data_IF_902135829833
#
_entry.id   IF_902135829833
#
_cell.length_a   1.000
_cell.length_b   1.000
_cell.length_c   1.000
_cell.angle_alpha   90.00
_cell.angle_beta   90.00
_cell.angle_gamma   90.00
#
_symmetry.space_group_name_H-M   'P 1'
#
loop_
_entity.id
_entity.type
_entity.pdbx_description
1 polymer ?
#
# COMPACT_ATOMS: atom_id res chain seq x y z
N UNK A 1 -70.14 7.21 -9.49
CA UNK A 1 -69.18 7.98 -8.74
C UNK A 1 -69.21 7.34 -7.71
N UNK A 2 -67.61 6.14 -7.68
CA UNK A 2 -66.88 5.63 -6.85
C UNK A 2 -66.03 4.48 -7.49
N UNK A 3 -64.55 4.69 -7.57
CA UNK A 3 -63.30 3.51 -7.44
C UNK A 3 -62.71 4.29 -6.95
N UNK A 4 -61.78 3.42 -6.83
CA UNK A 4 -60.75 3.45 -6.39
C UNK A 4 -59.02 3.30 -6.97
N UNK A 5 -58.28 4.05 -6.87
CA UNK A 5 -56.64 3.35 -7.72
C UNK A 5 -55.73 4.59 -6.68
N UNK A 6 -54.79 4.10 -5.80
CA UNK A 6 -53.35 3.61 -6.01
C UNK A 6 -52.98 4.37 -5.97
N UNK A 7 -51.74 5.09 -5.64
CA UNK A 7 -51.19 6.05 -6.24
C UNK A 7 -49.42 5.79 -5.55
N UNK A 8 -48.75 5.21 -5.67
CA UNK A 8 -48.14 4.24 -5.11
C UNK A 8 -46.46 5.12 -4.32
N UNK A 9 -46.14 4.53 -2.94
CA UNK A 9 -45.46 4.98 -2.45
C UNK A 9 -43.62 4.48 -2.74
N UNK A 10 -42.83 5.53 -3.22
CA UNK A 10 -41.73 5.17 -3.68
C UNK A 10 -40.59 4.38 -2.43
N UNK A 11 -40.41 3.56 -2.24
CA UNK A 11 -39.82 2.40 -1.33
C UNK A 11 -38.24 3.12 -1.74
N UNK A 12 -37.59 4.36 -1.21
CA UNK A 12 -36.16 4.26 -1.54
C UNK A 12 -35.32 3.21 -0.64
N UNK A 13 -34.64 2.62 -2.00
CA UNK A 13 -33.54 2.05 -1.87
C UNK A 13 -32.84 2.65 -0.84
N UNK A 14 -32.34 2.48 0.64
CA UNK A 14 -31.31 2.52 1.36
C UNK A 14 -30.26 1.93 0.02
N UNK A 15 -29.61 2.74 -0.09
CA UNK A 15 -28.16 2.14 -0.40
C UNK A 15 -27.04 1.82 0.69
N UNK A 16 -27.22 0.73 0.93
CA UNK A 16 -25.96 0.49 2.14
C UNK A 16 -24.40 0.64 1.66
N UNK A 17 -24.24 1.30 1.64
CA UNK A 17 -22.42 2.06 1.57
C UNK A 17 -21.75 0.75 2.30
N UNK A 18 -21.59 -0.50 1.77
CA UNK A 18 -20.87 -1.30 2.56
C UNK A 18 -19.35 -0.48 2.57
N UNK A 19 -19.37 0.36 3.72
CA UNK A 19 -17.90 0.43 4.34
C UNK A 19 -16.64 -0.83 4.35
N UNK A 20 -16.22 -1.19 3.47
CA UNK A 20 -15.08 -2.22 3.67
C UNK A 20 -14.51 -2.47 5.00
N UNK A 21 -15.42 -2.63 5.99
CA UNK A 21 -14.27 -3.06 7.57
C UNK A 21 -13.12 -3.30 7.03
N UNK A 22 -11.92 -2.52 7.05
CA UNK A 22 -10.45 -3.11 7.17
C UNK A 22 -10.65 -4.27 8.26
N UNK A 23 -10.15 -5.43 7.46
CA UNK A 23 -9.85 -6.59 8.47
C UNK A 23 -8.57 -6.68 9.82
N UNK A 24 -7.82 -5.54 9.17
CA UNK A 24 -7.14 -4.84 10.92
C UNK A 24 -7.88 -3.91 11.61
N UNK A 25 -7.65 -4.56 12.78
CA UNK A 25 -8.34 -3.42 14.44
C UNK A 25 -7.04 -2.67 14.88
N UNK A 26 -5.79 -3.10 14.39
CA UNK A 26 -4.82 -2.76 14.84
C UNK A 26 -3.46 -2.43 14.33
N UNK A 27 -2.33 -1.56 14.56
CA UNK A 27 -0.72 -1.60 13.93
C UNK A 27 -0.73 -3.15 14.51
N UNK A 28 0.11 -3.69 13.76
CA UNK A 28 1.37 -5.35 13.63
C UNK A 28 2.72 -4.46 13.71
N UNK A 29 3.41 -5.25 13.12
CA UNK A 29 4.73 -5.01 13.15
C UNK A 29 5.44 -4.92 11.43
N UNK A 30 6.70 -4.30 11.45
CA UNK A 30 7.21 -4.01 10.57
C UNK A 30 8.34 -4.80 10.32
N UNK A 31 8.68 -5.77 9.10
CA UNK A 31 9.55 -6.33 8.76
C UNK A 31 10.27 -5.56 7.84
N UNK A 32 11.45 -5.64 7.73
CA UNK A 32 12.80 -4.63 6.71
C UNK A 32 13.38 -6.36 6.11
N UNK A 33 13.62 -6.43 5.32
CA UNK A 33 14.66 -6.84 4.00
C UNK A 33 15.42 -6.16 3.47
N UNK A 34 16.80 -5.87 3.26
CA UNK A 34 17.75 -5.21 3.11
C UNK A 34 18.78 -6.07 2.55
N UNK A 35 18.85 -7.45 2.47
CA UNK A 35 20.06 -8.39 2.51
C UNK A 35 20.67 -8.23 0.86
N UNK A 36 19.53 -8.17 -0.13
CA UNK A 36 19.44 -8.09 -1.33
C UNK A 36 18.59 -7.11 -1.85
N UNK A 37 19.22 -6.38 -2.82
CA UNK A 37 18.39 -4.91 -3.34
C UNK A 37 18.81 -5.00 -5.24
N UNK A 38 17.62 -4.29 -5.77
CA UNK A 38 17.42 -3.74 -6.77
C UNK A 38 18.50 -2.31 -7.24
N UNK A 39 17.68 -1.68 -7.82
CA UNK A 39 18.66 -0.63 -8.15
C UNK A 39 19.04 0.37 -6.98
N UNK A 40 19.98 0.05 -6.27
CA UNK A 40 20.32 0.84 -5.23
C UNK A 40 21.43 -0.07 -4.78
N UNK A 41 22.17 0.41 -3.63
CA UNK A 41 23.35 -0.59 -2.76
C UNK A 41 23.10 -0.88 -1.37
N UNK A 42 23.39 -2.05 -1.19
CA UNK A 42 23.22 -2.70 0.37
C UNK A 42 22.95 -0.94 1.46
N UNK A 43 24.34 -0.47 1.37
CA UNK A 43 24.46 0.47 2.16
C UNK A 43 23.70 1.38 2.12
N UNK A 44 23.12 1.88 1.32
CA UNK A 44 22.11 2.68 1.15
C UNK A 44 20.30 2.17 1.33
N UNK A 45 20.17 0.90 1.59
CA UNK A 45 19.18 -0.09 1.95
C UNK A 45 19.17 0.27 3.77
N UNK A 46 20.32 -0.08 4.19
CA UNK A 46 20.89 -0.24 5.62
C UNK A 46 20.74 1.34 6.19
N UNK A 47 20.88 2.53 5.62
CA UNK A 47 20.74 3.73 6.17
C UNK A 47 19.31 3.94 6.12
N UNK A 48 18.48 4.03 4.90
CA UNK A 48 17.03 4.15 4.95
C UNK A 48 16.44 2.82 6.11
N UNK A 49 17.21 2.02 6.50
CA UNK A 49 16.79 1.29 7.79
C UNK A 49 16.68 1.34 8.66
N UNK A 50 18.15 2.20 9.00
CA UNK A 50 18.32 3.00 10.07
C UNK A 50 17.53 3.61 10.81
N UNK A 51 16.81 5.02 9.59
CA UNK A 51 15.83 5.75 10.07
C UNK A 51 14.50 4.88 10.12
N UNK A 52 14.22 3.85 9.24
CA UNK A 52 12.83 3.18 9.68
C UNK A 52 12.77 2.70 11.27
N UNK A 53 13.31 2.06 11.42
CA UNK A 53 14.08 1.53 12.90
C UNK A 53 13.46 2.44 13.89
N UNK A 54 13.95 4.09 13.80
CA UNK A 54 13.35 4.81 15.08
C UNK A 54 12.14 5.42 14.62
N UNK A 55 11.17 4.99 14.15
CA UNK A 55 9.91 4.74 14.31
C UNK A 55 8.80 4.45 15.36
N UNK A 56 7.91 5.10 16.20
CA UNK A 56 7.53 4.27 17.18
C UNK A 56 7.12 2.77 16.47
N UNK A 57 6.52 2.86 15.41
CA UNK A 57 5.92 1.00 15.11
C UNK A 57 7.05 0.47 15.64
N UNK A 58 6.86 -1.11 16.17
CA UNK A 58 7.46 -2.04 15.89
C UNK A 58 7.66 -2.48 14.60
N UNK A 59 9.26 -2.47 14.67
CA UNK A 59 10.64 -2.24 13.20
C UNK A 59 11.17 -3.30 13.44
N UNK A 60 11.37 -4.04 12.83
CA UNK A 60 13.00 -5.49 13.05
C UNK A 60 13.34 -5.81 11.38
N UNK A 61 14.52 -5.66 11.52
CA UNK A 61 15.27 -6.98 10.19
C UNK A 61 15.07 -7.94 10.06
N UNK A 62 14.73 -8.64 8.89
CA UNK A 62 14.44 -9.89 8.74
C UNK A 62 15.54 -10.79 7.67
N UNK A 63 16.10 -11.95 7.59
CA UNK A 63 16.46 -12.40 6.69
C UNK A 63 15.31 -13.06 5.48
N UNK A 64 16.21 -13.90 4.44
CA UNK A 64 14.89 -14.36 3.52
C UNK A 64 13.86 -15.05 4.22
N UNK A 65 14.54 -16.23 4.48
CA UNK A 65 13.62 -17.17 5.53
C UNK A 65 12.69 -16.58 6.61
N UNK A 66 13.49 -15.91 7.34
CA UNK A 66 12.53 -15.41 8.61
C UNK A 66 11.52 -14.45 8.31
N UNK A 67 11.42 -13.64 6.97
CA UNK A 67 10.36 -12.41 6.47
C UNK A 67 9.40 -13.57 5.84
N UNK A 68 9.50 -14.58 5.24
CA UNK A 68 8.28 -15.51 4.84
C UNK A 68 7.56 -16.10 5.99
N UNK A 69 8.12 -16.73 6.76
CA UNK A 69 7.91 -17.40 8.42
C UNK A 69 7.20 -16.27 9.16
N UNK A 70 7.25 -15.10 9.04
CA UNK A 70 6.98 -13.67 9.46
C UNK A 70 5.20 -13.84 8.81
N UNK A 71 5.75 -13.13 7.26
CA UNK A 71 4.48 -13.07 6.82
C UNK A 71 3.54 -14.53 6.57
N UNK A 72 3.62 -15.73 6.66
CA UNK A 72 2.74 -16.83 6.94
C UNK A 72 2.01 -16.68 8.62
N UNK A 73 3.01 -16.01 9.51
CA UNK A 73 2.36 -15.66 11.06
C UNK A 73 1.73 -14.79 11.06
N UNK A 74 1.78 -13.63 10.02
CA UNK A 74 1.02 -12.43 10.15
C UNK A 74 0.14 -12.27 9.37
N UNK A 75 -0.41 -12.98 8.21
CA UNK A 75 -1.37 -12.97 7.92
C UNK A 75 -2.74 -13.14 7.86
N UNK A 76 -3.62 -12.69 8.16
CA UNK A 76 -5.09 -12.82 8.73
C UNK A 76 -4.81 -12.82 10.29
N UNK A 77 -3.72 -12.12 10.68
CA UNK A 77 -3.77 -12.05 12.13
C UNK A 77 -4.64 -10.70 13.17
N UNK A 78 -5.55 -10.03 12.28
CA UNK A 78 -6.00 -8.76 12.54
C UNK A 78 -5.57 -7.51 13.08
N UNK A 79 -3.96 -7.24 12.31
CA UNK A 79 -3.19 -6.43 12.34
C UNK A 79 -2.93 -6.02 11.00
N UNK A 80 -2.10 -4.93 10.70
CA UNK A 80 -1.79 -4.10 9.64
C UNK A 80 -0.35 -4.07 10.21
N UNK A 81 0.35 -5.41 9.67
CA UNK A 81 1.54 -5.70 9.33
C UNK A 81 2.23 -5.26 7.90
N UNK A 82 3.44 -4.72 7.57
CA UNK A 82 4.28 -4.05 6.37
C UNK A 82 5.62 -4.85 6.67
N UNK A 83 5.30 -5.09 4.87
CA UNK A 83 6.69 -5.95 4.82
C UNK A 83 7.75 -4.42 3.76
N UNK A 84 8.78 -4.24 4.33
CA UNK A 84 9.79 -2.94 3.80
C UNK A 84 10.53 -4.15 2.77
N UNK A 85 11.08 -3.71 1.55
CA UNK A 85 12.13 -4.12 0.84
C UNK A 85 12.43 -2.75 -0.42
N UNK A 86 13.42 -3.08 -0.67
CA UNK A 86 14.43 -2.06 -1.87
C UNK A 86 15.06 -2.48 -3.14
N UNK A 87 13.93 -2.58 -3.46
CA UNK A 87 13.67 -3.05 -5.04
C UNK A 87 13.55 -4.96 -5.46
N UNK A 88 14.60 -5.81 -4.53
CA UNK A 88 14.50 -6.64 -4.51
C UNK A 88 13.89 -7.66 -3.64
N UNK A 89 12.82 -8.61 -4.29
CA UNK A 89 11.87 -9.94 -3.35
C UNK A 89 12.62 -10.85 -3.01
N UNK A 90 12.13 -10.87 -1.83
CA UNK A 90 12.93 -12.61 -1.33
C UNK A 90 12.04 -13.54 -1.79
N UNK A 91 12.98 -14.89 -2.02
CA UNK A 91 12.14 -15.96 -2.31
C UNK A 91 11.35 -16.66 -1.60
N UNK A 92 11.73 -16.72 -0.02
CA UNK A 92 10.69 -16.87 0.79
C UNK A 92 9.01 -17.08 0.59
N UNK A 93 8.90 -15.45 -0.09
CA UNK A 93 8.29 -14.82 -0.26
C UNK A 93 6.99 -15.37 -1.27
N UNK A 94 7.77 -14.93 -2.63
CA UNK A 94 7.12 -15.71 -3.70
C UNK A 94 8.60 -16.04 -4.40
N UNK A 95 8.13 -17.43 -4.98
CA UNK A 95 9.39 -17.88 -6.02
C UNK A 95 9.63 -17.00 -6.90
N UNK A 96 10.84 -17.70 -7.18
CA UNK A 96 11.28 -16.78 -9.04
C UNK A 96 10.77 -17.51 -9.53
N UNK A 97 10.09 -15.95 -11.08
CA UNK A 97 9.83 -16.90 -12.11
C UNK A 97 8.42 -16.87 -12.32
N UNK A 98 8.11 -16.49 -11.29
CA UNK A 98 6.35 -16.59 -11.16
C UNK A 98 5.69 -18.25 -11.09
N UNK A 99 6.50 -18.72 -10.37
CA UNK A 99 6.31 -20.01 -10.19
C UNK A 99 5.18 -20.49 -9.46
N UNK A 100 4.52 -19.32 -8.57
CA UNK A 100 3.53 -19.60 -7.41
C UNK A 100 2.68 -18.60 -7.74
N UNK A 101 1.51 -18.35 -9.01
CA UNK A 101 1.41 -17.70 -9.18
C UNK A 101 -0.34 -17.10 -8.62
N UNK A 102 -0.68 -18.17 -7.74
CA UNK A 102 -1.94 -18.17 -6.94
C UNK A 102 -1.37 -18.80 -5.63
N UNK A 103 -1.93 -18.18 -4.47
CA UNK A 103 -1.83 -18.93 -3.13
C UNK A 103 -0.50 -18.64 -2.79
N UNK A 104 0.44 -17.90 -3.28
CA UNK A 104 2.04 -17.44 -2.87
C UNK A 104 1.94 -16.85 -1.33
N UNK A 105 2.80 -17.08 -0.57
CA UNK A 105 3.11 -16.29 0.30
C UNK A 105 2.84 -14.77 0.64
N UNK A 106 3.45 -14.06 -0.35
CA UNK A 106 3.14 -12.72 -0.81
C UNK A 106 1.46 -12.61 -0.91
N UNK A 107 0.98 -12.75 -2.01
CA UNK A 107 -0.44 -12.82 -1.85
C UNK A 107 -1.66 -12.79 -0.92
N UNK A 108 -1.30 -14.06 -0.26
CA UNK A 108 -2.15 -14.38 1.35
C UNK A 108 -1.62 -12.93 1.90
N UNK A 109 -0.73 -12.92 2.01
CA UNK A 109 -0.33 -11.65 2.99
C UNK A 109 -0.76 -10.43 2.68
N UNK A 110 -0.72 -9.88 1.55
CA UNK A 110 -1.55 -8.51 0.68
C UNK A 110 -3.43 -8.75 0.80
N UNK A 111 -3.90 -9.94 1.31
CA UNK A 111 -4.93 -10.57 0.84
C UNK A 111 -5.29 -10.47 2.42
N UNK A 112 -4.21 -11.10 3.29
CA UNK A 112 -4.82 -11.08 4.66
C UNK A 112 -5.17 -9.72 5.07
N UNK A 113 -4.60 -8.53 4.62
CA UNK A 113 -5.03 -6.72 4.78
C UNK A 113 -3.81 -6.34 4.89
N UNK A 114 -2.55 -6.64 4.91
CA UNK A 114 -1.23 -6.18 5.19
C UNK A 114 -0.39 -5.02 4.08
N UNK A 115 0.42 -4.86 3.87
CA UNK A 115 1.35 -3.73 3.27
C UNK A 115 2.85 -4.39 3.25
N UNK A 116 2.58 -4.17 1.52
CA UNK A 116 4.20 -4.04 1.02
C UNK A 116 4.33 -2.21 0.50
N UNK A 117 5.89 -2.30 1.22
CA UNK A 117 6.38 -0.72 0.74
C UNK A 117 7.53 -0.72 -0.15
N UNK A 118 8.05 -0.64 -1.16
CA UNK A 118 9.11 -0.68 -2.29
C UNK A 118 9.47 0.24 -2.24
N UNK A 119 11.14 0.61 -2.27
CA UNK A 119 11.52 1.15 -3.00
C UNK A 119 12.41 0.93 -3.76
N UNK A 120 13.74 2.03 -4.54
CA UNK A 120 14.69 1.70 -5.68
C UNK A 120 14.33 0.81 -7.19
N UNK A 121 13.58 -0.09 -6.65
CA UNK A 121 13.55 -1.19 -8.08
C UNK A 121 11.88 -1.12 -8.40
N UNK A 122 11.30 -1.39 -9.49
CA UNK A 122 9.93 -2.08 -9.82
C UNK A 122 9.67 -3.07 -8.25
N UNK A 123 8.79 -2.52 -8.14
CA UNK A 123 8.20 -3.75 -7.26
C UNK A 123 7.97 -5.28 -6.85
N UNK A 124 8.23 -5.92 -6.68
CA UNK A 124 8.18 -7.81 -6.97
C UNK A 124 8.17 -7.89 -8.16
N UNK A 125 9.54 -6.92 -9.00
CA UNK A 125 10.29 -7.42 -9.96
C UNK A 125 10.90 -8.68 -10.11
N UNK A 126 12.00 -8.13 -9.59
CA UNK A 126 13.60 -8.49 -8.98
C UNK A 126 13.25 -9.67 -8.18
N UNK A 127 13.91 -10.70 -8.02
CA UNK A 127 14.35 -11.66 -7.52
C UNK A 127 15.94 -12.23 -7.48
N UNK A 128 15.57 -13.77 -6.76
CA UNK A 128 17.26 -14.49 -6.98
C UNK A 128 16.49 -14.70 -8.47
N UNK A 129 17.96 -14.69 -9.75
CA UNK A 129 17.79 -14.91 -11.01
C UNK A 129 17.73 -13.32 -12.02
N UNK A 130 17.20 -12.58 -11.14
CA UNK A 130 17.69 -11.18 -11.63
C UNK A 130 16.04 -10.95 -11.93
N UNK A 131 15.48 -9.86 -12.97
CA UNK A 131 14.27 -9.49 -13.39
C UNK A 131 13.46 -10.84 -13.35
N UNK A 132 13.15 -12.12 -12.72
CA UNK A 132 12.85 -13.40 -12.98
C UNK A 132 11.13 -13.48 -12.80
N UNK A 133 10.84 -12.34 -12.22
CA UNK A 133 9.45 -12.50 -11.69
C UNK A 133 9.05 -11.61 -12.84
N UNK A 134 9.50 -10.55 -13.66
CA UNK A 134 9.77 -9.44 -14.12
C UNK A 134 8.43 -8.36 -13.79
N UNK A 135 7.16 -8.13 -14.79
CA UNK A 135 5.72 -7.37 -14.55
C UNK A 135 4.88 -8.42 -13.70
N UNK A 136 4.94 -9.50 -14.24
CA UNK A 136 4.21 -10.66 -14.01
C UNK A 136 3.77 -10.32 -12.55
N UNK A 137 4.97 -10.43 -11.28
CA UNK A 137 5.24 -10.19 -10.26
C UNK A 137 3.95 -9.71 -9.29
N UNK A 138 4.12 -8.20 -10.15
CA UNK A 138 2.72 -7.24 -9.57
C UNK A 138 1.36 -7.82 -10.06
N UNK A 139 1.33 -8.36 -11.40
CA UNK A 139 0.09 -8.86 -11.87
C UNK A 139 -0.41 -9.91 -10.93
N UNK A 140 0.24 -10.87 -10.60
CA UNK A 140 -0.05 -12.24 -9.98
C UNK A 140 -0.43 -11.83 -8.59
N UNK A 141 0.51 -10.87 -7.76
CA UNK A 141 0.38 -10.95 -6.70
C UNK A 141 -0.74 -9.87 -5.83
N UNK A 142 -1.37 -9.05 -7.02
CA UNK A 142 -2.17 -7.89 -6.53
C UNK A 142 -3.26 -8.48 -7.41
N UNK A 143 -3.56 -9.16 -8.23
CA UNK A 143 -4.85 -9.98 -9.18
C UNK A 143 -5.21 -8.49 -9.79
N UNK A 144 -4.42 -8.09 -10.56
CA UNK A 144 -4.54 -6.84 -11.04
C UNK A 144 -3.69 -6.84 -12.92
N UNK A 145 -4.07 -5.62 -13.50
CA UNK A 145 -2.95 -5.71 -14.51
C UNK A 145 -2.02 -4.48 -14.31
N UNK A 146 -1.86 -4.12 -13.28
CA UNK A 146 -1.52 -3.01 -13.16
C UNK A 146 0.48 -3.43 -13.81
N UNK A 147 1.04 -2.22 -14.18
CA UNK A 147 2.54 -2.33 -14.75
C UNK A 147 3.25 -1.07 -13.89
N UNK A 148 4.50 -0.64 -13.87
CA UNK A 148 5.18 0.02 -13.36
C UNK A 148 6.28 0.54 -14.93
N UNK A 149 6.21 0.50 -16.29
CA UNK A 149 6.47 0.52 -17.12
C UNK A 149 6.69 2.26 -17.55
N UNK A 150 7.60 3.06 -16.82
CA UNK A 150 7.44 4.78 -17.43
C UNK A 150 8.86 4.84 -17.76
N UNK A 151 9.02 6.09 -18.00
CA UNK A 151 9.61 6.60 -18.57
C UNK A 151 10.83 7.58 -17.85
N UNK A 152 11.21 7.58 -16.29
CA UNK A 152 11.42 8.68 -15.87
C UNK A 152 11.49 10.45 -15.38
N UNK A 153 10.28 9.72 -15.73
CA UNK A 153 9.27 11.26 -15.35
C UNK A 153 9.59 12.09 -14.02
N UNK A 154 9.97 13.08 -14.06
CA UNK A 154 9.81 14.09 -12.77
C UNK A 154 8.95 14.00 -11.95
N UNK A 155 9.29 13.26 -10.45
CA UNK A 155 7.54 13.37 -9.93
C UNK A 155 7.81 14.33 -9.05
N UNK A 156 7.16 14.81 -8.66
CA UNK A 156 6.71 16.42 -7.58
C UNK A 156 5.85 15.92 -6.61
N UNK A 157 6.04 16.42 -5.03
CA UNK A 157 5.17 16.57 -4.28
C UNK A 157 3.55 16.96 -4.44
N UNK A 158 3.00 16.69 -4.27
CA UNK A 158 1.39 16.50 -4.30
C UNK A 158 1.11 17.60 -2.71
N UNK A 159 -0.23 18.08 -2.94
CA UNK A 159 -0.46 18.56 -1.39
C UNK A 159 -0.08 17.81 -0.26
N UNK A 160 -0.54 16.94 -0.04
CA UNK A 160 -0.76 15.02 0.82
C UNK A 160 1.01 15.05 1.14
N UNK A 161 1.72 14.71 -0.16
CA UNK A 161 3.13 14.52 -0.16
C UNK A 161 3.74 15.72 0.59
N UNK A 162 3.84 16.90 0.51
CA UNK A 162 4.39 18.31 1.40
C UNK A 162 3.60 18.17 3.14
N UNK A 163 2.88 17.26 3.19
CA UNK A 163 1.75 17.27 4.12
C UNK A 163 2.69 16.04 5.12
N UNK A 164 2.55 14.72 4.72
CA UNK A 164 3.00 13.41 5.26
C UNK A 164 4.39 13.48 4.70
N UNK A 165 5.05 13.38 3.96
CA UNK A 165 6.44 13.65 3.10
C UNK A 165 7.38 14.66 2.91
N UNK A 166 7.34 15.56 3.94
CA UNK A 166 8.05 16.57 3.80
C UNK A 166 9.63 16.95 2.97
N UNK A 167 10.52 15.74 3.89
CA UNK A 167 11.78 15.37 2.85
C UNK A 167 11.39 14.53 1.48
N UNK A 168 10.10 14.75 0.63
CA UNK A 168 10.27 13.90 -0.92
C UNK A 168 10.56 15.79 -1.65
N UNK A 169 11.18 15.40 -2.68
CA UNK A 169 11.77 16.27 -3.45
C UNK A 169 11.50 16.36 -4.60
N UNK A 170 11.41 16.61 -5.65
CA UNK A 170 11.75 16.51 -7.06
C UNK A 170 12.44 15.60 -7.60
N UNK A 171 11.78 14.38 -7.89
CA UNK A 171 12.92 13.37 -9.04
C UNK A 171 11.99 12.81 -9.58
N UNK A 172 13.16 11.88 -10.63
CA UNK A 172 12.55 11.16 -11.75
C UNK A 172 11.98 9.97 -11.13
N UNK A 173 11.17 9.16 -11.68
CA UNK A 173 11.06 7.80 -11.49
C UNK A 173 10.14 7.28 -11.99
N UNK A 174 11.50 6.30 -12.99
CA UNK A 174 11.00 5.17 -13.76
C UNK A 174 10.17 3.85 -13.62
N UNK A 175 10.01 3.74 -12.50
CA UNK A 175 8.76 2.61 -12.51
C UNK A 175 7.56 3.67 -11.36
N UNK A 176 6.92 4.39 -11.66
CA UNK A 176 5.74 4.91 -11.26
C UNK A 176 4.58 3.96 -11.80
N UNK A 177 3.54 3.72 -10.61
CA UNK A 177 2.13 3.02 -10.45
C UNK A 177 1.62 4.38 -11.72
N UNK A 178 0.33 3.66 -12.45
CA UNK A 178 -0.55 4.68 -13.06
C UNK A 178 -2.04 4.68 -12.74
N UNK A 179 -2.19 5.96 -12.42
CA UNK A 179 -3.44 6.31 -12.12
C UNK A 179 -5.05 5.37 -12.68
N UNK A 180 -4.47 5.59 -14.08
CA UNK A 180 -5.89 5.14 -15.00
C UNK A 180 -5.96 3.48 -14.77
N UNK A 181 -4.85 3.06 -15.11
CA UNK A 181 -4.72 1.54 -14.00
C UNK A 181 -5.60 1.00 -13.20
N UNK A 182 -5.08 1.89 -12.09
CA UNK A 182 -5.66 1.38 -10.71
C UNK A 182 -7.46 1.80 -10.37
N UNK A 183 -7.14 3.15 -11.30
CA UNK A 183 -9.26 3.61 -11.49
C UNK A 183 -9.84 2.19 -12.73
N UNK A 184 -9.05 2.06 -13.30
CA UNK A 184 -9.98 0.46 -14.32
C UNK A 184 -10.17 -0.59 -13.39
N UNK A 185 -9.38 -0.65 -12.32
CA UNK A 185 -9.63 -2.00 -11.76
C UNK A 185 -10.53 -1.77 -10.65
N UNK A 186 -11.65 -2.43 -9.95
CA UNK A 186 -12.65 -2.16 -9.29
C UNK A 186 -12.40 -2.68 -8.07
N UNK A 187 -10.91 -3.21 -7.78
CA UNK A 187 -11.17 -4.49 -6.98
C UNK A 187 -10.10 -3.34 -6.32
N UNK A 188 -9.06 -2.37 -6.64
CA UNK A 188 -8.42 -1.46 -5.88
C UNK A 188 -8.40 0.30 -6.19
N UNK A 189 -7.84 0.91 -5.55
CA UNK A 189 -7.98 2.40 -5.17
C UNK A 189 -7.18 3.19 -4.86
N UNK A 190 -6.47 4.20 -5.08
CA UNK A 190 -6.09 4.93 -4.51
C UNK A 190 -6.16 5.83 -3.45
N UNK A 191 -5.14 5.48 -2.18
CA UNK A 191 -5.62 5.80 -0.81
C UNK A 191 -4.86 7.45 -0.23
N UNK A 192 -3.89 7.17 -1.13
CA UNK A 192 -2.96 8.71 -0.92
C UNK A 192 -1.42 9.02 -1.45
N UNK A 193 -1.88 9.96 -2.39
CA UNK A 193 -0.75 10.10 -3.53
C UNK A 193 0.36 11.18 -2.95
N UNK A 194 1.38 10.98 -2.79
CA UNK A 194 2.31 11.68 -2.38
C UNK A 194 3.37 12.27 -3.29
N UNK A 195 3.58 12.08 -4.02
CA UNK A 195 4.16 12.28 -5.48
C UNK A 195 4.04 12.04 -6.65
N UNK A 196 3.44 12.79 -7.28
CA UNK A 196 2.76 13.08 -9.03
C UNK A 196 3.84 13.58 -10.44
N UNK A 197 3.55 13.11 -11.23
CA UNK A 197 4.23 13.87 -12.70
C UNK A 197 3.96 15.61 -12.60
N UNK A 198 2.59 15.96 -12.07
CA UNK A 198 2.04 17.06 -12.11
C UNK A 198 2.28 17.94 -10.61
N UNK A 199 2.54 17.38 -9.57
CA UNK A 199 2.32 17.67 -8.03
C UNK A 199 1.03 18.11 -8.02
N UNK A 200 0.06 17.08 -7.93
CA UNK A 200 -1.15 16.84 -7.31
C UNK A 200 -2.29 16.89 -8.84
N UNK A 201 -1.88 16.34 -9.87
CA UNK A 201 -3.05 16.55 -10.47
C UNK A 201 -2.20 15.56 -11.72
N UNK A 202 -1.59 14.36 -11.36
CA UNK A 202 -0.57 13.68 -12.24
C UNK A 202 -1.32 12.50 -12.64
N UNK A 203 -0.62 11.41 -13.66
CA UNK A 203 -0.91 10.22 -13.31
C UNK A 203 -0.13 8.99 -12.92
N UNK A 204 0.90 9.40 -13.26
CA UNK A 204 1.94 8.39 -12.76
C UNK A 204 2.59 9.21 -11.71
N UNK A 205 2.32 7.91 -10.60
CA UNK A 205 2.26 7.77 -8.83
C UNK A 205 3.19 7.62 -8.43
N UNK A 206 4.23 8.32 -7.80
CA UNK A 206 5.12 7.81 -6.99
C UNK A 206 6.29 8.63 -5.74
N UNK A 207 5.91 9.59 -4.46
CA UNK A 207 5.31 8.06 -3.70
C UNK A 207 3.90 7.84 -3.44
N UNK A 208 3.07 6.63 -3.80
CA UNK A 208 1.68 6.70 -3.36
C UNK A 208 1.42 5.41 -2.96
N UNK A 209 0.21 5.07 -2.31
CA UNK A 209 -0.27 3.82 -1.45
C UNK A 209 -1.58 3.87 -2.15
N UNK A 210 -1.71 2.22 -2.92
CA UNK A 210 -3.07 1.96 -2.94
C UNK A 210 -3.41 0.75 -2.57
N UNK A 211 -4.75 0.96 -2.14
CA UNK A 211 -5.63 -0.21 -1.47
C UNK A 211 -6.62 -0.77 -2.17
N UNK A 212 -5.94 -2.43 -2.11
CA UNK A 212 -7.24 -3.28 -2.24
C UNK A 212 -8.82 -2.96 -1.18
N UNK A 213 -10.13 -2.91 -2.04
CA UNK A 213 -11.17 -2.57 -1.85
C UNK A 213 -11.92 -3.22 -0.45
N UNK A 214 -11.97 -4.76 -0.60
CA UNK A 214 -12.44 -6.01 -0.43
C UNK A 214 -11.19 -6.29 1.20
N UNK A 215 -10.26 -6.35 1.12
CA UNK A 215 -9.84 -7.32 2.17
C UNK A 215 -8.35 -5.80 3.04
N UNK A 216 -9.08 -4.79 2.10
CA UNK A 216 -7.54 -3.67 2.95
C UNK A 216 -6.19 -3.71 3.12
N UNK A 217 -5.68 -4.86 1.71
CA UNK A 217 -4.16 -4.75 1.45
C UNK A 217 -3.64 -3.72 0.61
N UNK A 218 -2.24 -3.28 1.23
CA UNK A 218 -1.96 -1.91 0.34
C UNK A 218 -0.46 -2.43 -0.03
N UNK A 219 -0.39 -1.66 -1.59
CA UNK A 219 1.31 -1.82 -2.02
C UNK A 219 1.63 -0.11 -1.84
N UNK A 220 2.91 0.19 -1.23
CA UNK A 220 2.73 1.18 -1.67
C UNK A 220 4.64 1.36 -2.49
N UNK A 221 4.91 2.42 -2.94
CA UNK A 221 5.66 2.37 -3.77
C UNK A 221 6.77 3.92 -3.24
N UNK A 222 7.96 4.17 -3.04
CA UNK A 222 8.67 4.82 -2.97
C UNK A 222 10.03 5.05 -3.50
N UNK A 223 10.10 6.02 -4.49
CA UNK A 223 11.05 6.83 -5.83
C UNK A 223 11.46 5.37 -6.01
N UNK A 224 11.12 4.87 -6.97
CA UNK A 224 11.51 3.84 -7.90
C UNK A 224 12.33 4.04 -8.93
N UNK A 225 13.52 4.18 -8.70
CA UNK A 225 14.90 4.74 -9.45
C UNK A 225 15.75 4.27 -9.65
N UNK A 226 16.64 4.18 -10.23
CA UNK A 226 18.32 3.65 -9.90
C UNK A 226 18.57 4.89 -9.49
N UNK A 227 18.44 5.82 -9.49
CA UNK A 227 19.34 7.29 -9.37
C UNK A 227 19.40 7.18 -7.51
N UNK A 228 20.87 7.81 -6.89
CA UNK A 228 20.79 7.68 -5.69
C UNK A 228 19.46 8.99 -5.64
N UNK A 229 18.69 8.74 -4.49
CA UNK A 229 17.95 9.57 -3.42
C UNK A 229 18.38 9.17 -2.41
N UNK A 230 19.32 10.44 -1.58
CA UNK A 230 19.57 10.70 -0.09
C UNK A 230 18.07 10.96 0.35
N UNK A 231 17.61 11.08 0.37
CA UNK A 231 16.40 11.20 1.24
C UNK A 231 15.34 9.68 1.37
N UNK A 232 15.36 8.75 0.45
CA UNK A 232 15.02 7.89 -0.02
C UNK A 232 14.08 7.38 1.78
N UNK A 233 14.69 6.82 2.36
CA UNK A 233 15.00 6.36 3.61
C UNK A 233 13.81 7.12 4.79
N UNK A 234 14.53 8.97 4.61
CA UNK A 234 13.58 10.07 5.45
C UNK A 234 12.16 10.22 4.72
N UNK A 235 11.77 9.75 3.69
CA UNK A 235 10.34 9.62 3.17
C UNK A 235 9.34 8.41 3.18
N UNK A 236 10.47 7.12 3.58
CA UNK A 236 9.52 5.79 4.09
C UNK A 236 9.69 6.33 5.57
N UNK A 237 10.44 6.72 6.10
CA UNK A 237 10.24 6.91 7.55
C UNK A 237 9.21 8.26 8.10
N UNK A 238 8.79 8.94 7.18
CA UNK A 238 7.50 9.99 6.90
C UNK A 238 6.23 9.40 7.16
N UNK A 239 6.41 8.28 5.98
CA UNK A 239 4.89 8.00 5.34
C UNK A 239 4.73 6.76 6.42
N UNK A 240 5.47 6.10 7.51
CA UNK A 240 5.52 5.46 8.41
C UNK A 240 4.82 5.86 9.53
N UNK A 241 5.63 7.12 10.09
CA UNK A 241 5.10 7.78 10.91
C UNK A 241 4.13 8.97 11.03
N UNK A 242 3.92 9.66 9.87
CA UNK A 242 2.87 11.00 9.46
C UNK A 242 1.84 10.46 9.04
N UNK A 243 1.87 9.35 8.03
CA UNK A 243 1.08 8.95 7.27
C UNK A 243 0.07 7.37 8.30
N UNK A 244 0.94 6.65 7.60
CA UNK A 244 0.32 5.25 8.48
C UNK A 244 -0.10 5.02 10.04
N UNK A 245 1.06 5.60 11.09
CA UNK A 245 0.54 5.60 12.34
C UNK A 245 -0.33 6.53 12.85
N UNK A 246 -0.45 8.18 12.33
CA UNK A 246 -1.71 8.89 12.75
C UNK A 246 -2.54 8.91 11.82
N UNK A 247 -2.78 8.18 10.83
CA UNK A 247 -4.27 8.58 9.86
C UNK A 247 -4.31 7.15 10.27
N UNK A 248 -4.02 5.86 9.29
CA UNK A 248 -4.66 4.12 8.81
C UNK A 248 -4.34 3.79 10.88
N UNK A 249 -3.42 3.98 11.71
CA UNK A 249 -3.33 3.23 12.75
C UNK A 249 -4.90 3.62 14.11
N UNK A 250 -4.46 5.23 13.31
CA UNK A 250 -5.81 5.99 14.70
C UNK A 250 -7.16 5.73 13.80
N UNK A 251 -7.29 5.87 12.67
CA UNK A 251 -8.63 4.74 12.30
C UNK A 251 -9.24 3.64 13.06
N UNK A 252 -8.00 2.67 13.18
CA UNK A 252 -8.13 1.31 13.88
C UNK A 252 -8.54 1.49 15.59
N UNK A 253 -8.83 2.78 15.77
CA UNK A 253 -8.71 3.14 17.31
C UNK A 253 -10.21 3.78 17.42
N UNK A 254 -11.11 4.13 16.61
CA UNK A 254 -12.08 4.61 15.99
C UNK A 254 -13.10 3.61 16.58
N UNK A 255 -13.82 3.16 17.89
CA UNK A 255 -14.95 2.19 17.90
C UNK A 255 -16.17 2.49 17.32
N UNK A 256 -16.35 1.33 15.74
CA UNK A 256 -17.15 1.49 15.27
C UNK A 256 -18.90 1.59 16.08
N UNK A 257 -18.61 1.42 17.25
CA UNK A 257 -19.72 1.29 18.09
C UNK A 257 -20.16 2.86 18.30
N UNK A 258 -18.83 3.43 18.21
CA UNK A 258 -19.51 4.59 18.90
C UNK A 258 -20.10 5.74 17.75
N UNK A 259 -19.82 5.34 16.41
CA UNK A 259 -20.34 5.85 15.04
C UNK A 259 -21.67 5.58 15.25
N UNK A 260 -22.15 4.37 15.54
CA UNK A 260 -23.26 3.46 15.53
C UNK A 260 -24.18 4.65 16.67
N UNK A 261 -23.83 4.51 17.87
CA UNK A 261 -24.23 5.35 19.03
C UNK A 261 -24.56 6.94 18.67
N UNK A 262 -23.80 7.31 17.90
CA UNK A 262 -24.30 8.73 17.40
C UNK A 262 -24.87 8.89 16.35
N UNK A 263 -25.25 8.01 15.24
CA UNK A 263 -26.39 8.19 14.08
C UNK A 263 -27.89 7.58 14.62
N UNK A 264 -27.35 6.98 15.92
CA UNK A 264 -28.61 6.66 16.50
C UNK A 264 -29.62 7.47 17.83
N UNK A 265 -28.65 8.49 18.26
CA UNK A 265 -28.71 9.77 19.06
C UNK A 265 -29.44 10.67 18.06
N UNK A 266 -29.03 10.70 17.06
CA UNK A 266 -29.74 12.01 15.66
C UNK A 266 -30.52 11.22 15.54
N UNK A 267 -30.95 10.75 14.75
CA UNK A 267 -32.59 9.97 14.92
C UNK A 267 -33.39 10.17 15.71
N UNK A 268 -33.15 9.84 17.06
CA UNK A 268 -34.23 10.23 18.27
C UNK A 268 -34.29 11.63 18.29
N UNK A 269 -33.54 12.46 18.01
CA UNK A 269 -33.68 14.09 18.05
C UNK A 269 -34.80 14.68 17.32
N UNK A 270 -35.48 13.71 16.46
CA UNK A 270 -36.78 14.29 15.10
C UNK A 270 -37.75 14.05 15.96
#
# INVERSE_FOLDING_TARGET
MKKLSVFVLLLSLCILAFDAESKNAQMGEVAIFNESVGWTNVGAAKEATEKILKTKLKAKVYGDKAIGDFAKKRTEDGALDIIITFGYFPVSLYKPGNAEKEDSIAEEFLEGGDMFMNAADYIFYVTQGGGANGENGLKTITDSNFDCWTDGNSIKPTPEGKKYTPSLKPTASQRSLKKDQIDDDKNWEVEVVFGDDKGGKGSLLDPVIIRQKEHGGRVCIVTQTPDAVAYRGDVMFEILENYIRKEVAAAFSVDPQSKLTTTWSEIKSF
#
